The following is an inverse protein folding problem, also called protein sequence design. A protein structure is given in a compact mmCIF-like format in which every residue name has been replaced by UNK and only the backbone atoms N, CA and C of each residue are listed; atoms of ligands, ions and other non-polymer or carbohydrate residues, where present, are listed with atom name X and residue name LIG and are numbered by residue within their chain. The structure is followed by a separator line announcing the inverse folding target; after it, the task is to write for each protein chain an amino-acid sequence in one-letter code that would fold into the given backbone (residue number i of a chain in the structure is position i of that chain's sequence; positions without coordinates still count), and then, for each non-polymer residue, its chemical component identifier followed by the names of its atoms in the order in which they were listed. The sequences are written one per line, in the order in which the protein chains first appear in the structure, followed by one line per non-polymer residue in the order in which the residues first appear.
data_IF_518469121823
#
_entry.id   IF_518469121823
#
_cell.length_a   1.000
_cell.length_b   1.000
_cell.length_c   1.000
_cell.angle_alpha   90.00
_cell.angle_beta   90.00
_cell.angle_gamma   90.00
#
_symmetry.space_group_name_H-M   'P 1'
#
loop_
_entity.id
_entity.type
_entity.pdbx_description
1 polymer ?
#
# COMPACT_ATOMS: atom_id res chain seq x y z
N UNK A 1 -12.11 -43.43 23.12
CA UNK A 1 -12.24 -41.62 23.67
C UNK A 1 -11.49 -40.32 22.78
N UNK A 2 -12.03 -40.01 21.60
CA UNK A 2 -11.05 -39.87 20.64
C UNK A 2 -11.45 -38.03 21.45
N UNK A 3 -10.45 -37.51 22.22
CA UNK A 3 -10.08 -36.15 22.73
C UNK A 3 -10.26 -35.41 21.53
N UNK A 4 -11.40 -34.09 21.19
CA UNK A 4 -10.76 -33.39 20.10
C UNK A 4 -9.68 -32.47 20.50
N UNK A 5 -8.89 -32.01 19.32
CA UNK A 5 -7.41 -31.23 19.58
C UNK A 5 -8.26 -29.77 19.60
N UNK A 6 -7.42 -28.73 20.70
CA UNK A 6 -7.98 -27.24 20.73
C UNK A 6 -8.03 -26.81 19.38
N UNK A 7 -8.47 -25.92 19.14
CA UNK A 7 -7.82 -25.15 18.18
C UNK A 7 -6.43 -24.53 18.38
N UNK A 8 -6.20 -24.06 19.53
CA UNK A 8 -5.24 -23.44 19.78
C UNK A 8 -3.76 -24.74 19.29
N UNK A 9 -4.25 -26.27 19.49
CA UNK A 9 -2.90 -27.32 19.20
C UNK A 9 -2.71 -27.08 17.83
N UNK A 10 -3.67 -27.15 16.86
CA UNK A 10 -4.01 -26.59 15.65
C UNK A 10 -3.25 -25.59 15.22
N UNK A 11 -3.13 -24.25 15.88
CA UNK A 11 -2.59 -23.47 15.02
C UNK A 11 -1.10 -23.27 15.63
N UNK A 12 -0.67 -24.06 16.82
CA UNK A 12 0.36 -24.34 16.99
C UNK A 12 1.27 -25.39 15.85
N UNK A 13 0.89 -26.03 15.55
CA UNK A 13 1.66 -26.97 14.13
C UNK A 13 1.47 -26.50 13.00
N UNK A 14 0.89 -25.31 12.70
CA UNK A 14 1.29 -24.11 11.79
C UNK A 14 2.38 -23.12 12.46
N UNK A 15 2.51 -22.75 13.86
CA UNK A 15 3.49 -21.73 13.96
C UNK A 15 4.62 -23.01 14.15
N UNK A 16 5.55 -22.46 13.30
CA UNK A 16 7.21 -22.55 13.07
C UNK A 16 7.74 -22.38 14.44
N UNK A 17 7.77 -23.25 15.03
CA UNK A 17 8.63 -23.15 16.68
C UNK A 17 10.65 -23.03 15.78
N UNK A 18 10.84 -21.64 15.53
CA UNK A 18 12.22 -21.23 14.66
C UNK A 18 12.62 -21.07 16.08
N UNK A 19 13.55 -21.88 16.97
CA UNK A 19 14.39 -21.37 17.79
C UNK A 19 15.34 -20.55 16.79
N UNK A 20 15.79 -19.14 17.01
CA UNK A 20 16.60 -18.39 16.37
C UNK A 20 18.59 -18.41 16.51
N UNK A 21 18.44 -20.01 15.84
CA UNK A 21 19.62 -20.29 15.45
C UNK A 21 20.04 -19.94 13.78
N UNK A 22 21.36 -20.02 13.54
CA UNK A 22 22.04 -19.53 12.55
C UNK A 22 21.10 -20.60 11.36
N UNK A 23 21.19 -21.80 11.54
CA UNK A 23 20.49 -22.78 10.25
C UNK A 23 18.80 -22.30 10.21
N UNK A 24 18.39 -22.01 11.38
CA UNK A 24 16.73 -21.52 11.28
C UNK A 24 16.64 -20.21 10.69
N UNK A 25 17.44 -19.34 10.59
CA UNK A 25 17.41 -17.71 10.19
C UNK A 25 17.88 -18.34 8.31
N UNK A 26 18.40 -18.88 8.09
CA UNK A 26 18.74 -19.57 6.73
C UNK A 26 17.10 -19.79 5.73
N UNK A 27 16.74 -20.58 6.65
CA UNK A 27 15.60 -21.26 6.44
C UNK A 27 14.36 -20.10 5.87
N UNK A 28 14.10 -19.50 6.62
CA UNK A 28 13.60 -18.13 7.06
C UNK A 28 13.66 -17.44 5.82
N UNK A 29 15.26 -16.61 5.94
CA UNK A 29 15.25 -15.57 4.72
C UNK A 29 15.36 -16.82 2.97
N UNK A 30 15.78 -17.83 3.09
CA UNK A 30 15.32 -18.80 1.91
C UNK A 30 13.62 -18.84 1.50
N UNK A 31 12.99 -18.79 2.07
CA UNK A 31 11.36 -18.97 2.00
C UNK A 31 10.88 -17.63 1.88
N UNK A 32 11.57 -16.39 2.49
CA UNK A 32 11.21 -14.61 2.39
C UNK A 32 11.75 -14.84 0.81
N UNK A 33 13.00 -15.42 0.53
CA UNK A 33 13.31 -14.40 -0.59
C UNK A 33 12.52 -15.16 -1.88
N UNK A 34 12.25 -16.65 -2.10
CA UNK A 34 11.18 -17.24 -2.37
C UNK A 34 9.58 -16.96 -2.53
N UNK A 35 8.99 -16.52 -1.82
CA UNK A 35 7.85 -15.82 -1.36
C UNK A 35 8.03 -14.32 -2.04
N UNK A 36 8.98 -13.63 -1.88
CA UNK A 36 8.90 -12.04 -1.60
C UNK A 36 8.40 -11.95 -3.24
N UNK A 37 8.57 -12.29 -4.35
CA UNK A 37 7.84 -11.84 -5.39
C UNK A 37 6.41 -11.98 -5.80
N UNK A 38 6.09 -13.44 -5.27
CA UNK A 38 4.07 -13.13 -5.41
C UNK A 38 3.82 -12.52 -4.36
N UNK A 39 4.96 -12.19 -3.14
CA UNK A 39 4.13 -10.93 -2.38
C UNK A 39 3.74 -9.77 -2.79
N UNK A 40 5.24 -9.15 -3.79
CA UNK A 40 5.32 -8.14 -4.09
C UNK A 40 4.38 -7.85 -5.41
N UNK A 41 4.23 -8.79 -5.89
CA UNK A 41 3.07 -8.97 -7.13
C UNK A 41 1.63 -8.63 -6.53
N UNK A 42 1.33 -9.62 -5.75
CA UNK A 42 -0.21 -9.76 -5.21
C UNK A 42 -0.18 -8.21 -4.48
N UNK A 43 0.54 -7.46 -4.08
CA UNK A 43 1.19 -5.93 -3.41
C UNK A 43 0.59 -4.95 -4.76
N UNK A 44 1.16 -5.16 -5.49
CA UNK A 44 0.71 -4.16 -6.59
C UNK A 44 -0.41 -4.27 -7.85
N UNK A 45 -1.04 -5.78 -7.73
CA UNK A 45 -2.22 -6.07 -7.79
C UNK A 45 -3.51 -5.40 -6.99
N UNK A 46 -3.16 -5.68 -6.10
CA UNK A 46 -3.98 -4.59 -4.71
C UNK A 46 -3.71 -3.56 -5.04
N UNK A 47 -2.65 -2.80 -4.93
CA UNK A 47 -3.02 -1.57 -5.37
C UNK A 47 -3.34 -1.03 -6.14
N UNK A 48 -3.44 -1.42 -7.46
CA UNK A 48 -3.60 -1.80 -8.62
C UNK A 48 -5.21 -1.44 -8.71
N UNK A 49 -5.91 -2.53 -8.08
CA UNK A 49 -6.88 -2.97 -7.74
C UNK A 49 -8.12 -1.77 -7.18
N UNK A 50 -7.05 -1.22 -5.85
CA UNK A 50 -8.21 -0.27 -4.93
C UNK A 50 -7.86 0.94 -5.92
N UNK A 51 -6.50 1.52 -6.94
CA UNK A 51 -6.67 2.50 -7.54
C UNK A 51 -7.53 2.49 -8.31
N UNK A 52 -7.73 1.58 -9.72
CA UNK A 52 -8.56 1.83 -10.17
C UNK A 52 -10.08 1.41 -9.93
N UNK A 53 -10.50 1.18 -8.76
CA UNK A 53 -11.59 1.34 -7.89
C UNK A 53 -12.07 3.08 -7.42
N UNK A 54 -11.46 3.10 -7.16
CA UNK A 54 -11.44 4.87 -6.38
C UNK A 54 -11.56 5.75 -6.79
N UNK A 55 -10.31 5.46 -8.33
CA UNK A 55 -10.17 6.57 -8.92
C UNK A 55 -11.09 6.84 -10.32
N UNK A 56 -11.79 8.26 -9.95
CA UNK A 56 -12.55 8.34 -11.44
C UNK A 56 -11.50 9.38 -12.24
N UNK A 57 -11.68 9.57 -13.58
CA UNK A 57 -11.57 9.87 -14.20
C UNK A 57 -12.39 11.37 -14.33
N UNK A 58 -11.61 12.42 -14.04
CA UNK A 58 -12.70 13.62 -13.69
C UNK A 58 -12.91 14.57 -15.29
N UNK A 59 -13.85 14.79 -15.21
CA UNK A 59 -14.51 15.89 -16.39
C UNK A 59 -13.78 17.06 -16.69
N UNK A 60 -12.78 17.16 -16.04
CA UNK A 60 -12.06 18.44 -16.12
C UNK A 60 -11.93 18.92 -17.72
N UNK A 61 -12.22 20.16 -17.95
CA UNK A 61 -12.07 21.03 -18.77
C UNK A 61 -10.69 22.02 -19.02
N UNK A 62 -10.52 22.50 -20.08
CA UNK A 62 -9.61 23.88 -20.20
C UNK A 62 -9.93 25.07 -19.88
N UNK A 63 -10.05 25.82 -18.80
CA UNK A 63 -10.36 27.02 -18.68
C UNK A 63 -11.28 26.59 -17.11
N UNK A 64 -11.54 25.55 -16.50
CA UNK A 64 -12.25 24.94 -15.39
C UNK A 64 -11.22 25.98 -14.38
N UNK A 65 -11.97 26.30 -13.31
CA UNK A 65 -11.53 26.55 -12.00
C UNK A 65 -11.34 25.19 -11.10
N UNK A 66 -9.76 25.08 -10.75
CA UNK A 66 -10.11 24.02 -9.85
C UNK A 66 -9.29 24.31 -8.46
N UNK A 67 -9.82 23.87 -6.96
CA UNK A 67 -9.18 23.90 -5.82
C UNK A 67 -8.19 22.90 -6.07
N UNK A 68 -7.11 23.70 -5.70
CA UNK A 68 -5.82 22.43 -5.39
C UNK A 68 -5.38 22.48 -4.01
N UNK A 69 -5.65 21.44 -3.24
CA UNK A 69 -4.86 21.24 -2.01
C UNK A 69 -3.52 20.89 -2.14
N UNK A 70 -2.39 21.85 -1.57
CA UNK A 70 -1.41 21.32 -1.25
C UNK A 70 -1.08 20.16 -0.15
N UNK A 71 -1.63 19.59 0.64
CA UNK A 71 -1.38 18.28 1.39
C UNK A 71 -0.44 17.34 1.10
N UNK A 72 -0.87 17.21 -0.07
CA UNK A 72 -0.71 15.88 -0.61
C UNK A 72 0.90 16.30 -0.98
N UNK A 73 1.26 17.31 -1.49
CA UNK A 73 2.43 17.43 -2.06
C UNK A 73 3.49 17.96 -0.97
N UNK A 74 3.31 18.96 -0.08
CA UNK A 74 4.29 19.62 0.70
C UNK A 74 5.11 18.06 2.12
N UNK A 75 4.19 17.39 1.92
CA UNK A 75 4.91 16.17 2.67
C UNK A 75 6.38 15.50 2.33
N UNK A 76 6.58 15.92 1.43
CA UNK A 76 7.80 14.63 0.68
C UNK A 76 9.28 15.23 1.84
N UNK A 77 9.64 15.82 2.00
CA UNK A 77 10.51 16.30 2.95
C UNK A 77 10.72 17.41 3.94
N UNK A 78 9.52 18.09 4.56
CA UNK A 78 9.59 18.43 5.79
C UNK A 78 9.11 18.31 6.83
N UNK A 79 9.34 19.13 8.11
CA UNK A 79 9.07 19.09 9.58
C UNK A 79 7.26 18.95 9.70
N UNK A 80 6.91 17.45 10.02
CA UNK A 80 5.56 17.73 10.03
C UNK A 80 4.28 18.60 10.82
N UNK A 81 4.90 19.34 10.92
CA UNK A 81 4.26 21.00 11.14
C UNK A 81 3.30 21.29 10.06
N UNK A 82 1.96 20.53 10.08
CA UNK A 82 1.16 20.94 9.21
C UNK A 82 0.67 22.82 8.54
N UNK A 83 1.48 23.20 7.67
CA UNK A 83 1.41 24.27 6.91
C UNK A 83 -0.08 24.22 6.75
N UNK A 84 -1.09 25.38 7.10
CA UNK A 84 -2.27 25.49 6.98
C UNK A 84 -2.39 25.25 5.35
N UNK A 85 -3.35 24.52 4.83
CA UNK A 85 -3.71 24.53 3.06
C UNK A 85 -4.16 25.74 2.78
N UNK A 86 -2.89 26.13 1.82
CA UNK A 86 -3.23 27.26 1.38
C UNK A 86 -4.32 26.49 0.04
N UNK A 87 -5.51 27.15 -0.19
CA UNK A 87 -6.60 26.42 -0.92
C UNK A 87 -6.59 27.96 -1.80
N UNK A 88 -6.23 28.03 -2.84
CA UNK A 88 -5.94 29.05 -4.20
C UNK A 88 -6.89 28.11 -5.30
N UNK A 89 -7.69 28.90 -6.01
CA UNK A 89 -8.56 28.49 -7.40
C UNK A 89 -7.20 28.89 -8.12
N UNK A 90 -7.09 27.75 -8.85
CA UNK A 90 -6.16 27.70 -10.16
C UNK A 90 -7.33 27.36 -11.52
N UNK A 91 -6.62 27.75 -12.72
CA UNK A 91 -7.06 27.28 -13.82
C UNK A 91 -6.19 26.43 -14.60
N UNK A 92 -7.23 25.72 -15.22
CA UNK A 92 -6.74 24.43 -15.50
C UNK A 92 -5.93 25.13 -17.76
N UNK A 93 -4.86 24.68 -17.39
CA UNK A 93 -4.38 25.77 -18.70
C UNK A 93 -4.18 24.66 -20.06
N UNK A 94 -3.51 23.57 -19.48
CA UNK A 94 -3.15 22.10 -20.00
C UNK A 94 -3.76 20.56 -19.46
N UNK A 95 -4.44 19.88 -20.37
CA UNK A 95 -4.33 18.52 -19.45
C UNK A 95 -3.72 17.58 -20.52
N UNK A 96 -2.70 16.87 -19.72
CA UNK A 96 -1.24 16.09 -20.70
C UNK A 96 -2.30 14.63 -19.99
N UNK A 97 -2.37 13.62 -21.37
CA UNK A 97 -3.13 12.18 -21.17
C UNK A 97 -3.91 12.43 -22.60
N UNK A 98 -3.97 11.33 -22.76
CA UNK A 98 -5.38 10.39 -23.79
C UNK A 98 -6.69 11.65 -22.97
N UNK A 99 -6.88 12.07 -24.13
CA UNK A 99 -8.21 12.69 -24.08
C UNK A 99 -9.13 11.54 -24.81
#
# INVERSE_FOLDING_TARGET
MKIPLRLTDILRKYFIDIDPTASSFKIMLYKVKYNSKEIMNDTFDYAKQKWDKSHKVPDFKLRDLVLVSPFNFNNIKGPNELKDPHLEPFVIVALHGNI
#
